data_IF_359071283857
#
_entry.id   IF_359071283857
#
_cell.length_a   1.000
_cell.length_b   1.000
_cell.length_c   1.000
_cell.angle_alpha   90.00
_cell.angle_beta   90.00
_cell.angle_gamma   90.00
#
_symmetry.space_group_name_H-M   'P 1'
#
loop_
_entity.id
_entity.type
_entity.pdbx_description
1 polymer ?
#
# COMPACT_ATOMS: atom_id res chain seq x y z
N UNK A 1 14.35 -19.11 -4.25
CA UNK A 1 14.46 -18.47 -3.29
C UNK A 1 13.51 -17.59 -3.38
N UNK A 2 12.35 -17.20 -4.14
CA UNK A 2 11.65 -16.22 -4.03
C UNK A 2 10.47 -16.32 -3.37
N UNK A 3 10.84 -16.97 -1.88
CA UNK A 3 9.30 -16.95 -1.00
C UNK A 3 10.53 -15.46 0.17
N UNK A 4 11.55 -15.68 -0.18
CA UNK A 4 11.79 -14.81 0.89
C UNK A 4 11.26 -13.09 0.25
N UNK A 5 11.71 -12.44 -1.09
CA UNK A 5 11.29 -11.17 -1.42
C UNK A 5 9.74 -11.60 -0.99
N UNK A 6 8.74 -12.49 -1.04
CA UNK A 6 7.29 -12.64 -0.74
C UNK A 6 7.15 -12.47 0.68
N UNK A 7 7.94 -13.43 1.51
CA UNK A 7 7.35 -12.64 2.55
C UNK A 7 7.85 -11.63 3.29
N UNK A 8 9.12 -10.96 2.36
CA UNK A 8 9.66 -9.53 3.40
C UNK A 8 8.37 -8.27 2.70
N UNK A 9 8.05 -8.42 1.51
CA UNK A 9 7.10 -7.47 1.08
C UNK A 9 5.69 -7.98 2.37
N UNK A 10 5.49 -9.31 1.80
CA UNK A 10 3.62 -9.12 2.85
C UNK A 10 3.94 -9.01 4.40
N UNK A 11 5.31 -9.93 4.93
CA UNK A 11 5.58 -8.62 6.77
C UNK A 11 5.83 -7.54 6.94
N UNK A 12 5.94 -6.85 5.50
CA UNK A 12 6.41 -5.02 5.79
C UNK A 12 4.92 -4.58 5.55
N UNK A 13 3.70 -5.30 4.70
CA UNK A 13 2.56 -4.57 4.17
C UNK A 13 1.53 -4.83 5.67
N UNK A 14 2.12 -6.10 6.15
CA UNK A 14 1.19 -6.78 7.29
C UNK A 14 1.53 -5.36 8.94
N UNK A 15 3.22 -5.13 8.91
CA UNK A 15 3.43 -3.94 9.87
C UNK A 15 2.70 -2.71 9.56
N UNK A 16 2.84 -2.52 8.32
CA UNK A 16 2.29 -0.70 7.72
C UNK A 16 1.04 -1.03 8.07
N UNK A 17 -0.01 -1.78 8.16
CA UNK A 17 -1.57 -2.46 8.56
C UNK A 17 -1.19 -2.02 9.82
N UNK A 18 -0.63 -2.47 10.75
CA UNK A 18 -0.36 -2.51 12.35
C UNK A 18 -0.40 -0.75 13.05
N UNK A 19 0.98 -0.06 12.07
CA UNK A 19 1.11 1.11 12.21
C UNK A 19 -0.18 2.05 11.79
N UNK A 20 -0.93 1.68 10.43
CA UNK A 20 -2.44 2.71 10.53
C UNK A 20 -3.61 2.26 11.38
N UNK A 21 -3.50 1.41 12.08
CA UNK A 21 -4.59 0.81 13.30
C UNK A 21 -3.64 1.43 14.34
N UNK A 22 -2.58 1.58 14.84
CA UNK A 22 -1.64 2.74 15.74
C UNK A 22 -2.67 4.24 15.47
N UNK A 23 -2.25 4.58 14.49
CA UNK A 23 -2.82 6.10 14.16
C UNK A 23 -3.80 6.37 14.03
N UNK A 24 -4.72 5.41 13.97
CA UNK A 24 -6.40 5.24 13.63
C UNK A 24 -6.74 5.74 15.07
N UNK A 25 -6.33 4.52 16.11
CA UNK A 25 -6.17 4.19 17.79
C UNK A 25 -5.72 5.98 18.18
N UNK A 26 -4.92 6.34 18.21
CA UNK A 26 -3.95 7.23 18.54
C UNK A 26 -4.93 8.83 18.06
N UNK A 27 -4.91 8.95 17.31
CA UNK A 27 -5.55 10.23 16.33
C UNK A 27 -5.89 9.86 14.73
N UNK A 28 -6.53 10.04 14.32
CA UNK A 28 -7.26 9.99 13.04
C UNK A 28 -6.88 11.22 11.97
N UNK A 29 -7.13 12.13 12.24
CA UNK A 29 -6.19 13.72 12.55
C UNK A 29 -5.18 14.05 11.34
N UNK A 30 -3.93 12.66 12.00
CA UNK A 30 -2.79 12.69 11.24
C UNK A 30 -2.70 12.86 9.92
N UNK A 31 -3.61 12.43 9.42
CA UNK A 31 -4.07 11.85 7.77
C UNK A 31 -4.12 13.37 6.94
N UNK A 32 -4.72 13.98 7.87
CA UNK A 32 -5.60 15.85 7.38
C UNK A 32 -4.36 16.51 5.96
N UNK A 33 -3.00 16.74 6.62
CA UNK A 33 -2.14 17.46 5.71
C UNK A 33 -1.35 16.39 4.54
N UNK A 34 -1.55 14.69 4.48
CA UNK A 34 -1.43 13.89 3.47
C UNK A 34 -1.42 14.21 2.07
N UNK A 35 -2.70 14.64 1.77
CA UNK A 35 -2.93 14.60 0.47
C UNK A 35 -2.63 16.46 -0.25
N UNK A 36 -2.35 17.50 1.02
CA UNK A 36 -2.07 18.38 0.72
C UNK A 36 -0.67 18.85 -0.60
N UNK A 37 0.42 17.91 -1.33
CA UNK A 37 1.11 17.81 -2.22
C UNK A 37 0.50 16.84 -3.62
N UNK A 38 -0.53 16.52 -3.59
CA UNK A 38 -1.49 15.93 -4.12
C UNK A 38 -1.20 16.11 -5.93
N UNK A 39 -1.09 15.62 -6.85
CA UNK A 39 -0.67 16.32 -7.82
C UNK A 39 -1.56 17.04 -8.64
N UNK A 40 -2.99 16.14 -8.49
CA UNK A 40 -4.18 17.03 -9.04
C UNK A 40 -4.96 17.46 -7.74
N UNK A 41 -6.27 18.48 -8.03
CA UNK A 41 -7.03 19.16 -7.68
C UNK A 41 -8.20 18.24 -6.86
N UNK A 42 -8.96 17.11 -7.54
CA UNK A 42 -9.66 16.12 -7.47
C UNK A 42 -9.07 15.32 -6.54
N UNK A 43 -7.85 15.23 -6.37
CA UNK A 43 -7.45 14.27 -5.08
C UNK A 43 -6.82 14.68 -3.94
N UNK A 44 -6.39 16.34 -3.82
CA UNK A 44 -6.29 17.06 -2.91
C UNK A 44 -8.03 17.20 -1.93
N UNK A 45 -8.89 17.82 -2.99
CA UNK A 45 -10.11 17.75 -2.95
C UNK A 45 -11.22 16.70 -2.32
N UNK A 46 -11.08 15.46 -2.84
CA UNK A 46 -11.86 14.13 -2.19
C UNK A 46 -11.08 14.13 -1.39
N UNK A 47 -9.60 13.95 -0.90
CA UNK A 47 -9.14 13.63 0.01
C UNK A 47 -10.23 14.50 1.20
N UNK A 48 -9.93 15.74 1.64
CA UNK A 48 -10.92 16.88 2.16
C UNK A 48 -12.34 16.57 2.31
N UNK A 49 -12.63 16.48 1.70
CA UNK A 49 -14.23 16.55 1.09
C UNK A 49 -14.67 14.57 1.89
N UNK A 50 -13.63 13.73 1.49
CA UNK A 50 -14.41 12.31 1.45
C UNK A 50 -13.77 11.80 2.88
N UNK A 51 -12.19 11.51 2.77
CA UNK A 51 -11.28 10.91 3.66
C UNK A 51 -11.52 11.62 5.15
N UNK A 52 -11.40 12.83 5.19
CA UNK A 52 -11.06 14.07 6.00
C UNK A 52 -12.65 13.67 7.09
N UNK A 53 -13.95 13.43 6.15
CA UNK A 53 -15.51 13.67 6.96
C UNK A 53 -15.21 12.11 7.77
N UNK A 54 -14.65 11.05 7.04
CA UNK A 54 -14.64 9.91 8.15
C UNK A 54 -13.46 9.35 8.10
N UNK A 55 -12.17 9.89 9.10
CA UNK A 55 -10.33 9.53 8.72
C UNK A 55 -10.43 8.38 9.20
N UNK A 56 -10.84 7.44 10.46
CA UNK A 56 -10.91 6.07 11.21
C UNK A 56 -11.80 5.05 10.46
N UNK A 57 -12.63 5.67 9.41
CA UNK A 57 -13.13 4.74 8.52
C UNK A 57 -12.37 4.38 7.71
N UNK A 58 -11.84 5.29 6.75
CA UNK A 58 -11.14 4.92 5.56
C UNK A 58 -9.83 4.80 6.45
N UNK A 59 -9.15 5.34 6.91
CA UNK A 59 -7.61 4.72 8.01
C UNK A 59 -8.08 3.43 8.32
N UNK A 60 -9.12 2.92 8.46
CA UNK A 60 -9.38 1.30 8.94
C UNK A 60 -9.49 0.37 7.71
N UNK A 61 -9.97 0.87 6.71
CA UNK A 61 -10.27 0.44 5.49
C UNK A 61 -8.47 0.41 4.80
N UNK A 62 -7.98 1.62 4.78
CA UNK A 62 -6.43 1.46 4.51
C UNK A 62 -5.49 0.06 5.05
N UNK A 63 -5.79 -0.13 6.00
CA UNK A 63 -5.28 -1.16 7.33
C UNK A 63 -5.63 -2.51 6.43
N UNK A 64 -7.16 -2.34 6.67
CA UNK A 64 -7.55 -3.97 6.21
C UNK A 64 -7.25 -4.10 4.47
N UNK A 65 -7.14 -3.31 3.90
CA UNK A 65 -6.53 -3.30 2.28
C UNK A 65 -5.11 -3.40 2.30
N UNK A 66 -3.97 -3.43 3.34
CA UNK A 66 -2.78 -3.47 3.59
C UNK A 66 -2.87 -4.97 3.74
N UNK A 67 -3.62 -5.17 4.85
CA UNK A 67 -2.95 -6.87 5.89
C UNK A 67 -3.60 -7.24 4.49
N UNK A 68 -5.01 -7.21 3.67
CA UNK A 68 -5.19 -8.09 2.92
C UNK A 68 -4.07 -8.46 1.99
N UNK A 69 -3.59 -7.59 1.35
CA UNK A 69 -2.28 -7.53 0.25
C UNK A 69 -1.15 -8.46 0.77
N UNK A 70 -0.44 -8.07 1.82
CA UNK A 70 0.03 -8.59 2.96
C UNK A 70 0.11 -10.66 2.85
N UNK A 71 -1.40 -10.53 3.35
CA UNK A 71 -1.60 -11.83 3.92
C UNK A 71 -1.86 -12.84 2.30
N UNK A 72 -2.06 -12.21 1.07
CA UNK A 72 -2.14 -12.48 0.19
C UNK A 72 -0.70 -12.97 -0.50
N UNK A 73 0.39 -12.11 0.03
CA UNK A 73 1.44 -12.86 -0.73
C UNK A 73 2.28 -13.87 0.24
N UNK A 74 1.85 -13.82 1.45
CA UNK A 74 2.42 -15.02 2.73
C UNK A 74 1.73 -16.28 2.18
N UNK A 75 0.42 -16.27 1.90
CA UNK A 75 -0.15 -17.61 1.89
C UNK A 75 0.56 -18.26 -0.02
N UNK A 76 0.83 -17.30 -0.89
CA UNK A 76 1.58 -17.99 -1.77
C UNK A 76 0.57 -18.54 -2.51
N UNK A 77 1.49 -19.33 -3.78
CA UNK A 77 0.28 -19.81 -4.86
C UNK A 77 -0.27 -18.85 -5.72
N UNK A 78 -1.57 -19.18 -5.73
CA UNK A 78 -2.56 -18.25 -6.83
C UNK A 78 -3.02 -17.09 -6.42
N UNK A 79 -3.04 -16.77 -4.73
CA UNK A 79 -3.01 -16.15 -3.65
C UNK A 79 -2.26 -14.78 -3.68
N UNK A 80 -0.90 -15.64 -4.10
CA UNK A 80 0.47 -14.55 -4.06
C UNK A 80 0.13 -13.44 -5.38
N UNK A 81 -0.19 -13.51 -6.25
CA UNK A 81 -0.72 -12.88 -7.72
C UNK A 81 -1.38 -12.42 -7.33
N UNK A 82 -2.67 -12.36 -7.08
CA UNK A 82 -3.15 -11.03 -6.31
C UNK A 82 -2.40 -10.09 -5.29
N UNK A 83 -2.07 -10.76 -4.42
CA UNK A 83 -1.33 -10.29 -3.55
C UNK A 83 -0.02 -8.97 -4.46
N UNK A 84 0.51 -9.84 -5.24
CA UNK A 84 1.87 -8.90 -5.83
C UNK A 84 0.79 -7.78 -6.73
N UNK A 85 -0.08 -7.46 -6.83
CA UNK A 85 -0.85 -6.87 -7.84
C UNK A 85 -1.16 -5.93 -6.91
N UNK A 86 -1.75 -6.02 -6.24
CA UNK A 86 -2.38 -5.14 -4.61
C UNK A 86 -1.03 -4.42 -4.53
N UNK A 87 -0.32 -4.83 -3.89
CA UNK A 87 1.37 -4.17 -3.83
C UNK A 87 1.31 -3.15 -4.76
N UNK A 88 1.66 -3.44 -5.70
CA UNK A 88 1.82 -2.51 -7.16
C UNK A 88 0.63 -1.59 -6.98
N UNK A 89 -0.70 -2.09 -7.24
CA UNK A 89 -1.38 -0.77 -7.65
C UNK A 89 -1.35 0.20 -6.84
N UNK A 90 -1.37 -0.05 -5.52
CA UNK A 90 -1.11 0.72 -4.26
C UNK A 90 -0.04 1.59 -4.07
N UNK A 91 0.94 0.95 -4.83
CA UNK A 91 1.93 1.95 -4.70
C UNK A 91 1.48 2.76 -6.32
N UNK A 92 1.03 2.33 -7.16
CA UNK A 92 0.93 3.66 -8.16
C UNK A 92 -0.19 4.39 -7.42
N UNK A 93 -0.99 3.87 -6.69
CA UNK A 93 -1.99 4.67 -6.45
C UNK A 93 -1.74 6.15 -5.34
N UNK A 94 -0.43 5.78 -4.51
CA UNK A 94 0.36 6.50 -3.81
C UNK A 94 0.82 7.64 -4.18
N UNK A 95 1.24 7.66 -5.95
CA UNK A 95 2.10 8.34 -6.55
C UNK A 95 0.93 9.97 -6.84
N UNK A 96 -0.22 9.34 -6.92
CA UNK A 96 -1.41 10.81 -6.76
C UNK A 96 -1.18 11.75 -5.33
N UNK A 97 -0.34 11.72 -4.39
CA UNK A 97 -0.22 12.27 -3.69
C UNK A 97 0.77 12.95 -3.28
N UNK A 98 1.79 13.05 -4.21
CA UNK A 98 2.91 14.18 -5.00
C UNK A 98 4.15 13.47 -5.37
N UNK A 99 5.22 14.72 -5.76
CA UNK A 99 6.48 14.15 -6.09
C UNK A 99 7.36 13.56 -5.71
N UNK A 100 7.11 13.49 -4.18
CA UNK A 100 7.72 12.57 -3.19
C UNK A 100 7.48 11.66 -2.81
N UNK A 101 6.74 11.12 -3.38
CA UNK A 101 6.05 9.59 -3.42
C UNK A 101 6.39 9.23 -4.59
N UNK A 102 7.08 10.40 -5.79
CA UNK A 102 7.26 9.28 -6.81
C UNK A 102 8.87 8.88 -6.61
N UNK A 103 9.64 9.67 -6.38
CA UNK A 103 11.20 9.30 -5.74
C UNK A 103 11.36 7.95 -4.79
N UNK A 104 9.78 7.68 -3.89
CA UNK A 104 9.99 6.38 -3.38
C UNK A 104 9.49 5.78 -3.93
N UNK A 105 8.85 5.57 -4.55
CA UNK A 105 7.65 4.44 -5.37
C UNK A 105 7.98 4.15 -6.51
N UNK A 106 8.67 4.91 -7.56
CA UNK A 106 9.27 4.00 -8.32
C UNK A 106 10.36 3.63 -8.45
N UNK A 107 11.38 3.52 -7.46
CA UNK A 107 12.43 2.34 -7.09
C UNK A 107 12.34 1.15 -6.55
N UNK A 108 10.75 1.17 -5.70
CA UNK A 108 10.33 0.67 -5.04
C UNK A 108 9.10 -0.23 -6.03
N UNK A 109 8.55 0.16 -6.95
CA UNK A 109 7.62 -0.58 -8.23
C UNK A 109 8.76 -1.35 -8.92
N UNK A 110 10.23 -0.60 -9.47
CA UNK A 110 10.69 -1.29 -9.87
C UNK A 110 11.13 -2.79 -9.48
N UNK A 111 11.71 -2.64 -8.17
CA UNK A 111 11.94 -3.84 -7.07
C UNK A 111 10.87 -4.77 -7.20
N UNK A 112 9.46 -4.31 -6.83
CA UNK A 112 8.33 -4.87 -6.68
C UNK A 112 7.94 -5.66 -8.03
N UNK A 113 8.10 -5.21 -9.30
CA UNK A 113 7.84 -5.74 -10.36
C UNK A 113 8.93 -7.06 -11.04
N UNK A 114 10.52 -6.67 -10.82
CA UNK A 114 11.02 -7.74 -10.37
C UNK A 114 10.72 -8.73 -9.70
N UNK A 115 11.01 -8.90 -8.21
CA UNK A 115 10.56 -10.06 -7.45
C UNK A 115 9.45 -10.31 -8.16
N UNK A 116 8.39 -9.86 -8.54
CA UNK A 116 7.34 -10.70 -8.69
C UNK A 116 7.66 -11.44 -10.07
N UNK A 117 8.01 -11.17 -11.23
CA UNK A 117 8.54 -11.39 -12.09
C UNK A 117 9.73 -12.85 -11.68
N UNK A 118 10.73 -13.17 -10.80
CA UNK A 118 10.92 -13.86 -9.90
C UNK A 118 9.59 -15.17 -9.21
N UNK A 119 9.26 -14.62 -8.26
CA UNK A 119 8.66 -15.58 -7.75
C UNK A 119 7.69 -16.52 -9.16
N UNK A 120 6.62 -15.94 -9.89
CA UNK A 120 6.39 -16.59 -11.00
C UNK A 120 6.94 -17.25 -11.37
N UNK A 121 8.33 -17.26 -12.06
CA UNK A 121 9.36 -18.24 -12.54
C UNK A 121 9.50 -19.68 -11.54
N UNK A 122 9.36 -19.21 -10.42
CA UNK A 122 9.68 -20.19 -9.47
C UNK A 122 8.66 -21.65 -9.60
N UNK A 123 7.52 -20.34 -9.62
CA UNK A 123 6.08 -21.12 -9.56
C UNK A 123 5.38 -21.90 -10.64
N UNK A 124 6.25 -21.96 -12.01
CA UNK A 124 5.76 -22.24 -13.36
C UNK A 124 6.93 -23.58 -13.43
#
# INVERSE_FOLDING_TARGET
>A
MASLGRQLVGGFFLVMGGVHLGIVATDPQQYENFADHGLFPFVRDGWADIVMANPAFWGLLLMAGEITAGTLLLAGGRAARVGWWAVIVFHVLLMLFGWWVWAWSVPVLVLLVWLRRLDLREAS
#
